data_IF_502584933226
#
_entry.id   IF_502584933226
#
_cell.length_a   1.000
_cell.length_b   1.000
_cell.length_c   1.000
_cell.angle_alpha   90.00
_cell.angle_beta   90.00
_cell.angle_gamma   90.00
#
_symmetry.space_group_name_H-M   'P 1'
#
loop_
_entity.id
_entity.type
_entity.pdbx_description
1 polymer ?
#
# COMPACT_ATOMS: atom_id res chain seq x y z
N UNK A 1 13.16 12.06 -1.98
CA UNK A 1 13.74 12.31 -3.62
C UNK A 1 14.87 11.03 -3.93
N UNK A 2 15.60 10.61 -3.04
CA UNK A 2 16.41 9.13 -3.73
C UNK A 2 15.69 7.74 -3.98
N UNK A 3 13.82 7.79 -3.08
CA UNK A 3 13.84 6.63 -3.64
C UNK A 3 12.66 6.87 -5.72
N UNK A 4 12.37 8.18 -5.70
CA UNK A 4 12.18 8.72 -7.34
C UNK A 4 13.35 8.45 -8.22
N UNK A 5 14.82 8.66 -7.90
CA UNK A 5 15.73 8.67 -9.02
C UNK A 5 15.67 7.29 -8.57
N UNK A 6 16.17 5.89 -7.93
CA UNK A 6 15.99 4.66 -7.94
C UNK A 6 14.61 3.97 -8.59
N UNK A 7 13.50 4.58 -8.68
CA UNK A 7 12.53 3.76 -9.62
C UNK A 7 12.78 4.37 -10.93
N UNK A 8 12.82 5.40 -11.33
CA UNK A 8 13.43 5.65 -12.77
C UNK A 8 14.23 5.41 -13.68
N UNK A 9 15.30 4.99 -12.40
CA UNK A 9 17.12 4.30 -13.42
C UNK A 9 15.99 2.45 -13.26
N UNK A 10 15.42 1.84 -12.67
CA UNK A 10 14.77 0.93 -12.93
C UNK A 10 14.26 0.66 -13.75
N UNK A 11 13.20 1.31 -14.19
CA UNK A 11 12.32 1.32 -15.46
C UNK A 11 13.23 1.52 -16.48
N UNK A 12 13.93 2.33 -16.82
CA UNK A 12 15.11 3.12 -17.75
C UNK A 12 16.33 1.47 -18.37
N UNK A 13 16.73 0.85 -16.86
CA UNK A 13 17.28 -0.30 -16.89
C UNK A 13 16.22 -1.63 -17.43
N UNK A 14 14.90 -1.85 -17.34
CA UNK A 14 14.20 -2.68 -17.53
C UNK A 14 13.63 -2.27 -19.19
N UNK A 15 13.16 -1.22 -19.74
CA UNK A 15 13.45 -0.97 -21.19
C UNK A 15 14.43 -1.01 -21.88
N UNK A 16 15.46 -0.89 -21.12
CA UNK A 16 16.92 -1.55 -22.03
C UNK A 16 17.03 -2.49 -22.03
N UNK A 17 16.89 -3.71 -20.98
CA UNK A 17 16.85 -4.85 -20.98
C UNK A 17 15.66 -5.60 -22.55
N UNK A 18 14.42 -5.09 -22.22
CA UNK A 18 13.47 -5.22 -23.05
C UNK A 18 14.07 -4.83 -24.51
N UNK A 19 14.66 -3.72 -24.81
CA UNK A 19 15.28 -3.57 -25.95
C UNK A 19 16.48 -4.11 -26.47
N UNK A 20 17.40 -4.88 -25.71
CA UNK A 20 18.31 -5.94 -25.85
C UNK A 20 17.73 -7.34 -26.27
N UNK A 21 16.40 -7.81 -25.51
CA UNK A 21 15.43 -9.15 -25.81
C UNK A 21 14.80 -8.74 -27.33
N UNK A 22 14.67 -7.71 -27.25
CA UNK A 22 13.73 -7.44 -29.02
C UNK A 22 14.65 -7.52 -30.22
N UNK A 23 16.08 -7.01 -29.45
CA UNK A 23 16.94 -6.76 -30.88
C UNK A 23 18.17 -8.13 -30.94
N UNK A 24 17.59 -9.29 -29.97
CA UNK A 24 18.13 -10.40 -29.81
C UNK A 24 17.66 -11.13 -30.56
N UNK A 25 16.79 -11.65 -31.48
CA UNK A 25 16.11 -12.42 -32.34
C UNK A 25 16.65 -12.37 -33.60
N UNK A 26 18.03 -12.55 -33.26
CA UNK A 26 19.14 -12.60 -34.54
C UNK A 26 20.48 -12.21 -34.87
N UNK A 27 20.69 -11.62 -33.85
CA UNK A 27 22.48 -11.42 -33.42
C UNK A 27 23.33 -12.21 -32.30
N UNK A 28 24.25 -12.83 -32.84
CA UNK A 28 25.24 -12.97 -31.68
C UNK A 28 25.85 -11.66 -31.03
N UNK A 29 25.04 -11.64 -29.54
CA UNK A 29 25.63 -10.81 -28.77
C UNK A 29 26.67 -10.83 -28.05
N UNK A 30 28.08 -10.37 -28.44
CA UNK A 30 28.73 -9.79 -27.90
C UNK A 30 28.59 -9.11 -26.55
N UNK A 31 28.58 -9.94 -25.46
CA UNK A 31 28.35 -9.02 -24.31
C UNK A 31 29.36 -9.07 -23.46
N UNK A 32 29.50 -7.81 -22.95
CA UNK A 32 30.85 -7.35 -21.88
C UNK A 32 30.73 -8.06 -20.53
N UNK A 33 31.33 -9.85 -20.38
CA UNK A 33 31.53 -10.14 -18.71
C UNK A 33 31.15 -8.95 -17.49
N UNK A 34 32.61 -7.62 -18.40
CA UNK A 34 32.44 -7.06 -17.31
C UNK A 34 31.02 -5.75 -16.81
N UNK A 35 30.36 -5.57 -17.78
CA UNK A 35 29.36 -4.43 -17.62
C UNK A 35 28.18 -5.46 -16.45
N UNK A 36 28.22 -6.51 -16.78
CA UNK A 36 27.18 -7.56 -16.53
C UNK A 36 27.31 -7.81 -15.12
N UNK A 37 28.74 -8.01 -15.00
CA UNK A 37 29.10 -7.96 -13.26
C UNK A 37 29.31 -6.87 -12.61
N UNK A 38 28.95 -5.50 -13.41
CA UNK A 38 28.68 -4.35 -12.86
C UNK A 38 27.61 -4.14 -12.31
N UNK A 39 26.59 -4.28 -13.37
CA UNK A 39 25.37 -4.00 -13.07
C UNK A 39 24.75 -5.54 -12.29
N UNK A 40 24.88 -6.18 -12.10
CA UNK A 40 24.54 -7.55 -11.01
C UNK A 40 25.00 -6.98 -9.61
N UNK A 41 26.32 -6.25 -9.50
CA UNK A 41 26.95 -5.71 -8.15
C UNK A 41 26.13 -4.80 -7.70
N UNK A 42 26.08 -3.72 -9.01
CA UNK A 42 24.32 -2.75 -8.23
C UNK A 42 23.58 -3.26 -8.47
N UNK A 43 22.83 -3.83 -9.19
CA UNK A 43 21.22 -4.57 -8.45
C UNK A 43 21.45 -5.17 -7.39
N UNK A 44 22.46 -5.92 -6.72
CA UNK A 44 22.61 -6.68 -5.21
C UNK A 44 22.61 -5.44 -4.38
N UNK A 45 23.17 -4.16 -4.59
CA UNK A 45 22.83 -3.34 -3.47
C UNK A 45 21.87 -2.67 -3.42
N UNK A 46 20.69 -3.00 -4.10
CA UNK A 46 19.49 -2.42 -3.52
C UNK A 46 18.32 -3.41 -3.19
N UNK A 47 18.09 -2.82 -2.07
CA UNK A 47 16.77 -3.59 -1.21
C UNK A 47 15.98 -3.32 -1.92
N UNK A 48 15.27 -4.57 -2.39
CA UNK A 48 13.99 -4.57 -3.18
C UNK A 48 13.90 -6.17 -2.98
N UNK A 49 12.75 -6.11 -2.55
CA UNK A 49 12.20 -7.34 -2.54
C UNK A 49 11.71 -7.79 -3.59
N UNK A 50 12.36 -8.92 -4.23
CA UNK A 50 11.40 -9.72 -5.41
C UNK A 50 10.25 -9.93 -5.34
N UNK A 51 9.14 -9.91 -6.29
CA UNK A 51 7.89 -10.02 -6.50
C UNK A 51 7.56 -11.93 -7.09
N UNK A 52 8.48 -12.49 -5.90
CA UNK A 52 8.84 -13.92 -6.42
C UNK A 52 7.90 -14.89 -5.11
N UNK A 53 7.91 -15.58 -5.49
CA UNK A 53 6.93 -16.85 -4.34
C UNK A 53 7.53 -17.41 -3.30
N UNK A 54 9.28 -16.93 -3.32
CA UNK A 54 10.22 -17.01 -2.04
C UNK A 54 9.81 -15.41 -1.77
N UNK A 55 8.93 -14.79 -1.76
CA UNK A 55 9.06 -13.54 -1.24
C UNK A 55 9.31 -13.84 0.31
N UNK A 56 8.72 -14.52 1.31
CA UNK A 56 8.44 -14.95 2.72
C UNK A 56 9.65 -15.30 3.00
N UNK A 57 10.39 -15.76 2.57
CA UNK A 57 12.04 -16.62 3.01
C UNK A 57 12.37 -15.40 2.68
N UNK A 58 12.90 -14.52 1.69
CA UNK A 58 14.03 -13.85 1.69
C UNK A 58 13.41 -12.43 2.71
N UNK A 59 11.92 -12.04 2.96
CA UNK A 59 11.51 -11.15 3.75
C UNK A 59 12.60 -11.79 5.49
N UNK A 60 12.03 -12.94 5.61
CA UNK A 60 12.45 -13.20 7.08
C UNK A 60 13.85 -13.49 7.43
N UNK A 61 14.48 -13.80 6.52
CA UNK A 61 15.83 -13.85 6.67
C UNK A 61 16.93 -12.56 6.34
N UNK A 62 15.91 -11.16 5.99
CA UNK A 62 16.23 -9.95 5.64
C UNK A 62 15.84 -9.41 7.12
N UNK A 63 17.22 -9.30 8.41
CA UNK A 63 16.85 -8.34 9.36
C UNK A 63 15.78 -7.29 9.27
N UNK A 64 16.41 -6.79 8.32
CA UNK A 64 15.38 -5.37 8.36
C UNK A 64 14.34 -5.22 8.24
N UNK A 65 13.66 -5.98 7.11
CA UNK A 65 12.54 -6.51 6.63
C UNK A 65 11.38 -7.06 7.83
N UNK A 66 12.62 -8.45 8.32
CA UNK A 66 11.67 -8.22 9.65
C UNK A 66 11.28 -7.75 11.03
N UNK A 67 12.59 -7.12 11.36
CA UNK A 67 12.22 -5.72 12.48
C UNK A 67 11.18 -4.46 11.75
N UNK A 68 10.70 -4.58 10.01
CA UNK A 68 9.68 -3.27 10.12
C UNK A 68 8.28 -4.02 10.13
N UNK A 69 8.00 -5.27 9.72
CA UNK A 69 6.77 -6.47 9.79
C UNK A 69 6.70 -6.93 11.27
N UNK A 70 7.80 -6.56 12.42
CA UNK A 70 7.85 -6.60 13.43
C UNK A 70 7.32 -5.28 14.19
N UNK A 71 7.81 -4.10 13.81
CA UNK A 71 7.64 -2.90 14.34
C UNK A 71 5.70 -2.61 13.96
N UNK A 72 5.30 -3.14 12.71
CA UNK A 72 3.79 -2.73 12.18
C UNK A 72 3.43 -3.99 13.08
N UNK A 73 2.99 -5.15 13.21
CA UNK A 73 2.58 -5.82 14.44
C UNK A 73 2.72 -5.13 15.48
N UNK A 74 3.51 -5.14 15.83
CA UNK A 74 3.51 -4.08 17.61
C UNK A 74 2.61 -2.92 17.61
N UNK A 75 2.55 -1.90 16.34
CA UNK A 75 1.72 -0.81 16.37
C UNK A 75 0.40 -1.12 16.50
N UNK A 76 0.33 -2.13 15.24
CA UNK A 76 -1.63 -2.94 15.34
C UNK A 76 -2.26 -3.08 16.84
N UNK A 77 -1.13 -3.79 17.85
CA UNK A 77 -1.40 -4.47 18.89
C UNK A 77 -1.65 -3.36 19.94
N UNK A 78 -1.02 -2.19 19.98
CA UNK A 78 -1.26 -1.49 20.86
C UNK A 78 -2.89 -0.59 20.75
N UNK A 79 -3.70 -0.51 22.24
CA UNK A 79 -4.68 -0.21 22.36
C UNK A 79 -5.24 1.16 22.16
N UNK A 80 -6.45 0.72 21.43
CA UNK A 80 -6.72 2.39 20.82
C UNK A 80 -5.71 2.76 19.59
N UNK A 81 -5.50 1.93 18.81
CA UNK A 81 -4.86 2.06 17.44
C UNK A 81 -5.98 2.53 16.33
N UNK A 82 -5.82 2.94 15.21
CA UNK A 82 -6.05 3.59 14.46
C UNK A 82 -4.96 3.21 13.12
N UNK A 83 -5.33 2.48 12.44
CA UNK A 83 -4.48 2.60 10.78
C UNK A 83 -5.34 2.54 9.70
N UNK A 84 -4.84 4.21 9.08
CA UNK A 84 -5.31 4.53 7.67
C UNK A 84 -4.33 3.76 6.30
N UNK A 85 -5.55 3.45 5.78
CA UNK A 85 -4.34 2.59 4.31
C UNK A 85 -5.15 3.29 3.25
N UNK A 86 -4.19 3.82 2.11
CA UNK A 86 -4.28 4.58 1.29
C UNK A 86 -3.03 3.94 -0.04
N UNK A 87 -3.71 3.55 -0.90
CA UNK A 87 -2.82 3.32 -2.18
C UNK A 87 -2.30 1.91 -2.11
N UNK A 88 -3.11 1.22 -1.31
CA UNK A 88 -2.08 -0.24 -1.13
C UNK A 88 -3.32 -0.87 -1.06
N UNK A 89 -3.30 -2.15 -2.01
CA UNK A 89 -4.31 -3.25 -2.22
C UNK A 89 -4.41 -4.34 -1.38
N UNK A 90 -3.78 -4.59 -0.41
CA UNK A 90 -3.63 -5.63 -0.19
C UNK A 90 -3.02 -6.99 -0.60
N UNK A 91 -2.54 -6.96 -2.02
CA UNK A 91 -2.23 -8.37 -2.62
C UNK A 91 -0.59 -8.39 -1.53
N UNK A 92 -0.34 -7.87 -0.99
CA UNK A 92 0.97 -8.83 -0.05
C UNK A 92 0.20 -9.61 0.61
N UNK A 93 -0.04 -10.81 0.65
CA UNK A 93 -0.51 -11.86 1.91
C UNK A 93 0.02 -11.77 2.95
N UNK A 94 1.39 -11.72 3.83
CA UNK A 94 1.35 -11.08 5.05
C UNK A 94 1.49 -9.96 5.43
N UNK A 95 1.05 -8.92 4.71
CA UNK A 95 0.72 -7.60 4.92
C UNK A 95 -0.89 -8.01 5.47
N UNK A 96 -1.39 -8.11 4.37
CA UNK A 96 -2.73 -8.64 4.71
C UNK A 96 -3.29 -9.80 5.74
N UNK A 97 -2.28 -10.80 5.53
CA UNK A 97 -3.11 -12.19 6.84
C UNK A 97 -2.56 -11.13 8.48
N UNK A 98 -1.17 -10.09 8.85
CA UNK A 98 -0.77 -9.58 9.52
C UNK A 98 -1.83 -8.86 10.03
N UNK A 99 -2.55 -7.63 9.01
CA UNK A 99 -3.43 -6.51 9.39
C UNK A 99 -5.12 -7.21 9.81
N UNK A 100 -5.30 -8.35 9.27
CA UNK A 100 -6.82 -9.35 9.79
C UNK A 100 -6.46 -9.77 11.04
N UNK A 101 -5.08 -10.40 11.22
CA UNK A 101 -5.10 -10.86 12.69
C UNK A 101 -4.79 -10.18 14.28
N UNK A 102 -4.40 -8.92 13.66
CA UNK A 102 -4.15 -7.71 14.65
C UNK A 102 -5.76 -7.39 14.37
N UNK A 103 -6.67 -6.78 13.53
CA UNK A 103 -7.86 -6.93 13.73
C UNK A 103 -8.82 -7.74 14.68
N UNK A 104 -8.49 -9.11 13.97
CA UNK A 104 -9.34 -9.54 15.13
C UNK A 104 -8.67 -9.74 16.37
N UNK A 105 -7.28 -9.96 17.15
CA UNK A 105 -7.01 -10.18 17.80
C UNK A 105 -7.13 -9.13 19.45
N UNK A 106 -6.64 -7.41 18.41
CA UNK A 106 -7.46 -6.40 18.74
C UNK A 106 -8.75 -5.73 19.39
N UNK A 107 -9.72 -5.74 19.42
CA UNK A 107 -10.85 -4.97 19.02
C UNK A 107 -10.40 -3.35 19.18
N UNK A 108 -9.62 -2.65 19.69
CA UNK A 108 -9.47 -1.35 20.00
C UNK A 108 -9.20 -0.72 18.68
N UNK A 109 -8.38 -1.69 18.34
CA UNK A 109 -8.11 -1.46 16.79
C UNK A 109 -8.99 -1.36 15.38
N UNK A 110 -8.80 0.14 14.94
CA UNK A 110 -9.35 0.21 14.06
C UNK A 110 -8.63 0.68 12.62
N UNK A 111 -9.05 -0.58 11.39
CA UNK A 111 -8.49 -0.45 9.90
C UNK A 111 -9.65 0.71 9.48
N UNK A 112 -8.85 1.53 9.22
CA UNK A 112 -9.67 2.70 7.92
C UNK A 112 -8.66 2.00 6.48
N UNK A 113 -9.23 1.67 5.62
CA UNK A 113 -9.10 1.35 3.98
C UNK A 113 -9.48 1.91 3.15
N UNK A 114 -9.11 3.38 2.40
CA UNK A 114 -9.48 3.98 1.34
C UNK A 114 -9.37 3.55 0.24
N UNK A 115 -10.28 3.10 -0.11
CA UNK A 115 -10.57 2.58 -1.99
C UNK A 115 -10.41 3.84 -2.38
N UNK A 116 -9.83 3.60 -3.69
CA UNK A 116 -9.47 4.44 -4.96
C UNK A 116 -10.58 4.97 -5.71
N UNK A 117 -11.37 3.72 -5.98
CA UNK A 117 -12.60 4.00 -6.48
C UNK A 117 -14.12 3.02 -6.16
N UNK A 118 -15.01 2.78 -6.87
CA UNK A 118 -16.09 2.09 -5.88
C UNK A 118 -16.07 0.58 -6.33
N UNK A 119 -15.29 0.20 -7.82
CA UNK A 119 -14.92 -0.98 -8.28
C UNK A 119 -13.51 -1.64 -7.62
N UNK A 120 -12.85 -1.13 -6.40
CA UNK A 120 -12.11 -1.64 -6.00
C UNK A 120 -12.08 -2.45 -4.59
N UNK A 121 -13.70 -2.30 -3.99
CA UNK A 121 -14.34 -2.54 -2.42
C UNK A 121 -13.80 -4.34 -2.84
N UNK A 122 -14.34 -5.05 -3.50
CA UNK A 122 -14.45 -6.31 -3.85
C UNK A 122 -13.16 -6.69 -3.94
N UNK A 123 -12.22 -6.40 -4.58
CA UNK A 123 -10.83 -6.99 -4.31
C UNK A 123 -10.34 -6.58 -3.25
N UNK A 124 -10.38 -5.47 -2.40
CA UNK A 124 -9.78 -4.88 -1.26
C UNK A 124 -10.59 -6.10 -0.13
N UNK A 125 -11.70 -6.43 -0.20
CA UNK A 125 -12.74 -7.33 0.95
C UNK A 125 -11.22 -8.67 0.90
N UNK A 126 -11.67 -9.19 -0.90
CA UNK A 126 -10.92 -10.44 -1.17
C UNK A 126 -9.51 -10.61 -0.69
N UNK A 127 -8.77 -9.63 -1.03
CA UNK A 127 -6.61 -9.38 -0.80
C UNK A 127 -6.85 -9.45 0.92
N UNK A 128 -7.80 -8.73 1.50
CA UNK A 128 -7.75 -8.99 3.00
C UNK A 128 -8.13 -10.24 3.63
N UNK A 129 -9.14 -10.69 3.23
CA UNK A 129 -9.71 -11.96 3.68
C UNK A 129 -10.81 -11.42 4.96
N UNK A 130 -11.70 -10.07 4.25
CA UNK A 130 -12.70 -9.71 5.30
C UNK A 130 -13.76 -10.96 4.55
N UNK A 131 -14.61 -11.59 5.46
CA UNK A 131 -15.42 -12.52 4.78
C UNK A 131 -16.94 -12.11 6.13
N UNK A 132 -18.16 -12.86 6.27
CA UNK A 132 -18.83 -12.83 7.20
C UNK A 132 -18.29 -13.31 8.60
N UNK A 133 -17.36 -13.67 9.07
CA UNK A 133 -16.78 -14.65 9.83
C UNK A 133 -15.95 -13.66 10.70
N UNK A 134 -15.36 -12.45 10.23
CA UNK A 134 -14.80 -11.03 10.82
C UNK A 134 -14.72 -10.50 12.35
N UNK A 135 -14.93 -11.19 12.92
CA UNK A 135 -15.13 -11.02 14.71
C UNK A 135 -15.61 -9.66 15.74
N UNK A 136 -14.40 -8.82 14.91
CA UNK A 136 -14.56 -7.87 15.32
C UNK A 136 -15.32 -5.99 14.91
N UNK A 137 -15.79 -6.84 13.39
CA UNK A 137 -15.57 -5.41 12.32
C UNK A 137 -15.13 -3.92 12.77
N UNK A 138 -14.34 -4.68 12.65
CA UNK A 138 -13.15 -3.39 13.09
C UNK A 138 -12.42 -2.56 11.82
N UNK A 139 -12.70 -3.46 10.53
CA UNK A 139 -11.96 -3.12 9.47
C UNK A 139 -13.36 -2.11 8.60
N UNK A 140 -12.90 -1.46 8.19
CA UNK A 140 -13.60 -0.83 7.26
C UNK A 140 -13.27 -0.20 6.00
N UNK A 141 -13.67 -0.36 4.71
CA UNK A 141 -13.39 0.07 3.61
C UNK A 141 -14.39 0.87 3.30
N UNK A 142 -13.69 2.38 2.93
CA UNK A 142 -14.31 3.31 2.50
C UNK A 142 -13.86 3.68 0.81
N UNK A 143 -15.30 3.85 -0.02
CA UNK A 143 -15.13 4.17 -1.28
C UNK A 143 -15.82 5.13 -1.23
N UNK A 144 -15.54 6.31 -2.55
CA UNK A 144 -16.09 7.86 -2.75
C UNK A 144 -17.60 7.20 -2.57
N UNK A 145 -18.35 6.22 -2.65
CA UNK A 145 -19.96 6.33 -2.59
C UNK A 145 -20.51 6.35 -1.58
N UNK A 146 -19.24 5.45 -0.65
CA UNK A 146 -19.70 5.72 1.02
C UNK A 146 -19.53 6.81 1.42
N UNK A 147 -18.62 7.54 1.07
CA UNK A 147 -17.81 8.80 1.80
C UNK A 147 -19.43 10.41 1.41
N UNK A 148 -19.68 9.77 0.32
CA UNK A 148 -20.82 10.55 0.21
C UNK A 148 -22.32 10.20 1.09
N UNK A 149 -22.44 9.35 0.84
CA UNK A 149 -23.73 8.70 1.73
C UNK A 149 -23.39 8.95 3.29
N UNK A 150 -22.35 9.40 3.96
CA UNK A 150 -22.31 9.35 5.06
C UNK A 150 -23.11 10.88 5.75
N UNK A 151 -22.94 11.80 4.90
CA UNK A 151 -24.08 12.62 5.31
C UNK A 151 -24.20 13.60 6.70
N UNK A 152 -23.15 14.13 6.63
CA UNK A 152 -22.87 14.84 7.95
C UNK A 152 -22.97 16.07 8.19
N UNK A 153 -22.71 17.26 7.38
CA UNK A 153 -23.05 17.97 7.36
C UNK A 153 -23.41 19.01 5.85
N UNK A 154 -23.80 20.25 6.17
CA UNK A 154 -23.64 20.87 4.49
C UNK A 154 -22.21 20.89 3.97
N UNK A 155 -21.39 21.38 4.98
CA UNK A 155 -20.08 21.72 4.26
C UNK A 155 -19.12 20.85 3.76
N UNK A 156 -19.28 18.91 4.48
CA UNK A 156 -18.75 18.49 4.19
C UNK A 156 -19.27 17.67 3.20
N UNK A 157 -21.00 17.60 3.11
CA UNK A 157 -21.31 17.34 1.71
C UNK A 157 -21.00 18.05 0.59
N UNK A 158 -20.27 19.14 0.67
CA UNK A 158 -20.42 20.07 -0.41
C UNK A 158 -18.71 19.73 -0.97
N UNK A 159 -18.29 19.49 0.09
CA UNK A 159 -16.73 19.34 0.04
C UNK A 159 -16.58 17.94 -0.76
N UNK A 160 -17.75 16.54 -0.25
CA UNK A 160 -17.12 15.17 -1.21
C UNK A 160 -18.20 14.96 -1.89
N UNK A 161 -18.78 16.09 -2.71
CA UNK A 161 -20.09 15.40 -3.58
C UNK A 161 -19.32 15.70 -5.11
N UNK A 162 -18.31 16.13 -5.22
CA UNK A 162 -17.44 15.95 -6.69
C UNK A 162 -16.27 14.59 -6.40
N UNK A 163 -16.03 13.97 -4.88
CA UNK A 163 -15.18 13.02 -5.34
C UNK A 163 -15.35 11.95 -6.51
N UNK A 164 -14.81 11.74 -7.10
CA UNK A 164 -14.92 10.62 -7.92
C UNK A 164 -14.00 9.30 -7.28
N UNK A 165 -12.84 10.15 -7.27
CA UNK A 165 -11.60 9.07 -6.56
C UNK A 165 -11.06 9.26 -5.26
N UNK A 166 -11.13 8.35 -4.63
CA UNK A 166 -10.20 8.76 -3.04
C UNK A 166 -8.45 8.81 -3.26
N UNK A 167 -8.35 9.85 -4.03
CA UNK A 167 -6.85 10.34 -3.91
C UNK A 167 -6.23 11.21 -2.88
N UNK A 168 -4.86 11.03 -2.94
CA UNK A 168 -4.06 11.78 -1.74
C UNK A 168 -4.96 13.11 -1.51
N UNK A 169 -5.39 13.91 -2.50
CA UNK A 169 -5.96 15.31 -2.15
C UNK A 169 -7.28 15.13 -2.13
N UNK A 170 -7.89 13.97 -2.09
CA UNK A 170 -9.24 14.24 -1.47
C UNK A 170 -9.25 13.72 0.05
N UNK A 171 -8.18 12.85 0.31
CA UNK A 171 -8.44 12.32 1.90
C UNK A 171 -7.52 13.86 2.52
N UNK A 172 -6.54 14.62 1.98
CA UNK A 172 -5.94 15.85 2.62
C UNK A 172 -7.44 16.88 2.78
N UNK A 173 -8.39 16.62 2.20
CA UNK A 173 -9.34 17.73 2.34
C UNK A 173 -10.61 17.15 3.40
N UNK A 174 -10.29 15.85 3.47
CA UNK A 174 -11.24 14.94 4.67
C UNK A 174 -10.33 15.38 6.04
N UNK A 175 -9.10 15.29 5.98
CA UNK A 175 -8.55 15.49 7.21
C UNK A 175 -8.47 16.87 7.52
N UNK A 176 -8.93 17.52 7.05
CA UNK A 176 -8.47 19.01 6.96
C UNK A 176 -10.12 19.32 7.63
N UNK A 177 -11.36 18.98 6.83
CA UNK A 177 -12.45 18.87 7.68
C UNK A 177 -12.61 18.69 9.01
N UNK A 178 -12.32 17.29 9.13
CA UNK A 178 -12.32 16.60 10.37
C UNK A 178 -11.22 17.53 11.49
N UNK A 179 -9.88 18.11 10.76
CA UNK A 179 -9.29 18.63 12.01
C UNK A 179 -9.87 20.66 12.03
N UNK A 180 -11.17 21.28 11.38
CA UNK A 180 -11.81 22.13 11.46
C UNK A 180 -12.97 21.62 12.69
N UNK A 181 -13.49 20.97 12.24
CA UNK A 181 -14.87 20.03 13.51
C UNK A 181 -14.18 19.91 14.71
N UNK A 182 -12.82 19.66 14.67
CA UNK A 182 -12.54 19.13 15.84
C UNK A 182 -11.94 20.77 16.65
N UNK A 183 -11.27 21.47 16.20
CA UNK A 183 -11.28 22.93 16.82
C UNK A 183 -12.30 23.59 17.44
N UNK A 184 -13.37 23.46 15.97
CA UNK A 184 -14.50 24.03 16.80
C UNK A 184 -15.22 23.49 17.90
N UNK A 185 -15.01 22.34 18.00
CA UNK A 185 -15.29 21.69 19.13
C UNK A 185 -14.62 22.10 20.84
N UNK A 186 -13.67 22.52 20.72
CA UNK A 186 -13.10 23.44 21.81
C UNK A 186 -13.05 24.85 22.02
N UNK A 187 -13.77 25.30 21.54
CA UNK A 187 -14.04 26.92 21.16
C UNK A 187 -15.70 26.87 22.39
#
# INVERSE_FOLDING_TARGET
>A
MLQRYAYARYITNLNYINSIIEDAEGLELSYDASEYDNFITAYKKFIIINPTKRKFAETVLDYHFYELMRLYSNALEKENSLLFVVGFSFADEHIATLTRRSAENNPTLKVIIFAYCDEEEESLKKNIGIDSTCVNNNILIITPTKMRELNVDDDYNDMVCDIEHLDMNAINKIFEYINKTIHASYE
#
